data_IF_398733690038
#
_entry.id   IF_398733690038
#
_cell.length_a   1.000
_cell.length_b   1.000
_cell.length_c   1.000
_cell.angle_alpha   90.00
_cell.angle_beta   90.00
_cell.angle_gamma   90.00
#
_symmetry.space_group_name_H-M   'P 1'
#
loop_
_entity.id
_entity.type
_entity.pdbx_description
1 polymer ?
#
# COMPACT_ATOMS: atom_id res chain seq x y z
N UNK A 1 14.46 -15.77 1.94
CA UNK A 1 13.42 -14.75 2.44
C UNK A 1 14.32 -13.41 2.86
N UNK A 2 14.48 -12.24 2.53
CA UNK A 2 15.21 -10.76 3.62
C UNK A 2 13.93 -10.30 4.70
N UNK A 3 14.56 -9.93 5.61
CA UNK A 3 13.78 -9.59 6.67
C UNK A 3 12.85 -8.66 6.12
N UNK A 4 11.93 -8.11 6.30
CA UNK A 4 11.56 -6.67 6.06
C UNK A 4 11.61 -5.87 6.55
N UNK A 5 11.87 -4.42 5.52
CA UNK A 5 12.12 -3.27 6.26
C UNK A 5 11.24 -2.13 6.12
N UNK A 6 11.47 -1.44 7.56
CA UNK A 6 10.32 -1.00 8.12
C UNK A 6 10.76 0.81 7.88
N UNK A 7 10.98 1.40 7.10
CA UNK A 7 11.89 2.49 6.87
C UNK A 7 10.80 3.72 7.39
N UNK A 8 11.13 5.20 7.32
CA UNK A 8 10.92 6.23 7.51
C UNK A 8 9.95 6.64 6.41
N UNK A 9 8.81 7.17 6.29
CA UNK A 9 7.64 7.61 5.17
C UNK A 9 7.48 9.01 5.14
N UNK A 10 7.14 9.31 4.24
CA UNK A 10 7.31 10.60 3.44
C UNK A 10 6.16 10.87 2.67
N UNK A 11 5.70 11.99 2.77
CA UNK A 11 4.59 12.41 1.23
C UNK A 11 5.10 13.22 0.50
N UNK A 12 4.79 13.29 -0.46
CA UNK A 12 5.06 14.30 -1.71
C UNK A 12 3.83 14.70 -2.51
N UNK A 13 3.72 15.62 -2.76
CA UNK A 13 2.72 16.73 -4.03
C UNK A 13 3.56 16.41 -4.98
N UNK A 14 3.39 15.93 -6.50
CA UNK A 14 3.99 16.21 -7.21
C UNK A 14 3.32 16.79 -8.76
N UNK A 15 3.54 17.63 -9.76
CA UNK A 15 2.91 17.68 -10.80
C UNK A 15 3.14 17.07 -11.37
N UNK A 16 1.92 16.50 -12.25
CA UNK A 16 1.38 15.63 -13.65
C UNK A 16 1.96 16.40 -14.75
N UNK A 17 2.07 15.55 -16.05
CA UNK A 17 2.51 16.01 -16.99
C UNK A 17 1.87 16.84 -17.29
N UNK A 18 0.19 16.97 -17.37
CA UNK A 18 -0.77 17.56 -17.94
C UNK A 18 -1.91 18.81 -17.06
N UNK A 19 -0.85 19.23 -15.96
CA UNK A 19 -0.79 19.96 -15.25
C UNK A 19 -1.73 19.60 -13.92
N UNK A 20 -2.06 18.39 -13.64
CA UNK A 20 -2.72 18.00 -12.64
C UNK A 20 -1.70 17.87 -11.48
N UNK A 21 -2.04 17.01 -10.43
CA UNK A 21 -1.49 16.97 -9.01
C UNK A 21 -1.59 15.62 -8.50
N UNK A 22 -0.48 14.90 -8.23
CA UNK A 22 -0.16 12.93 -7.82
C UNK A 22 0.12 13.75 -6.22
N UNK A 23 0.21 12.69 -5.67
CA UNK A 23 0.45 12.70 -4.48
C UNK A 23 1.33 10.70 -4.14
N UNK A 24 2.47 11.14 -4.00
CA UNK A 24 3.51 9.99 -3.53
C UNK A 24 3.84 9.76 -2.61
N UNK A 25 3.69 8.31 -1.90
CA UNK A 25 4.16 8.16 -0.82
C UNK A 25 5.88 7.43 -1.34
N UNK A 26 6.53 8.16 -0.22
CA UNK A 26 8.30 8.00 -0.41
C UNK A 26 9.05 7.11 0.92
N UNK A 27 9.76 6.27 0.89
CA UNK A 27 9.98 5.43 1.61
C UNK A 27 12.22 5.97 2.02
N UNK A 28 12.22 6.07 3.08
CA UNK A 28 14.05 6.79 3.39
C UNK A 28 14.76 5.37 3.56
N UNK A 29 15.73 4.62 2.51
CA UNK A 29 16.15 3.35 2.35
C UNK A 29 17.84 3.85 1.97
N UNK A 30 18.29 3.65 3.04
CA UNK A 30 19.67 3.49 3.48
C UNK A 30 20.38 4.99 2.90
N UNK A 31 19.50 6.15 3.63
CA UNK A 31 19.65 7.59 3.13
C UNK A 31 18.96 8.32 1.96
N UNK A 32 18.63 7.42 0.95
CA UNK A 32 17.86 7.23 -0.14
C UNK A 32 16.52 7.77 -0.47
N UNK A 33 15.70 8.44 -0.79
CA UNK A 33 14.51 8.69 -1.27
C UNK A 33 13.98 7.38 -2.21
N UNK A 34 13.01 6.73 -1.97
CA UNK A 34 12.41 5.91 -2.95
C UNK A 34 11.01 5.95 -2.73
N UNK A 35 10.40 6.34 -4.18
CA UNK A 35 8.74 6.02 -4.11
C UNK A 35 8.40 4.80 -3.94
N UNK A 36 7.67 4.54 -3.13
CA UNK A 36 6.59 3.43 -2.94
C UNK A 36 5.48 3.22 -3.77
N UNK A 37 4.71 4.27 -3.89
CA UNK A 37 3.49 4.35 -4.55
C UNK A 37 3.06 6.07 -5.17
N UNK A 38 2.42 5.75 -5.57
CA UNK A 38 1.40 7.18 -6.67
C UNK A 38 0.50 7.09 -6.56
N UNK A 39 -0.20 7.99 -5.84
CA UNK A 39 -1.89 8.53 -6.24
C UNK A 39 -2.09 9.19 -7.45
N UNK A 40 -2.76 9.02 -8.53
CA UNK A 40 -2.98 9.97 -9.37
C UNK A 40 -4.52 9.89 -9.99
N UNK A 41 -4.86 11.17 -10.94
CA UNK A 41 -6.65 10.71 -11.11
C UNK A 41 -6.53 10.23 -12.74
N UNK A 42 -7.49 10.17 -12.80
CA UNK A 42 -7.43 9.45 -14.36
C UNK A 42 -8.08 10.68 -15.44
N UNK A 43 -7.21 11.51 -16.42
CA UNK A 43 -7.71 12.55 -17.05
C UNK A 43 -9.11 12.53 -17.61
N UNK A 44 -9.86 11.43 -18.01
CA UNK A 44 -10.74 11.31 -18.17
C UNK A 44 -11.99 11.38 -17.15
N UNK A 45 -12.22 10.84 -16.49
CA UNK A 45 -13.52 10.57 -14.99
C UNK A 45 -12.96 11.07 -13.96
N UNK A 46 -11.76 11.40 -13.42
CA UNK A 46 -11.20 11.74 -12.55
C UNK A 46 -11.35 11.05 -11.46
N UNK A 47 -11.15 9.56 -11.94
CA UNK A 47 -11.21 8.69 -10.97
C UNK A 47 -9.52 8.22 -10.26
N UNK A 48 -9.63 7.77 -9.30
CA UNK A 48 -8.19 8.03 -8.71
C UNK A 48 -7.52 6.29 -8.15
N UNK A 49 -5.96 6.57 -8.86
CA UNK A 49 -5.74 5.18 -9.43
C UNK A 49 -4.16 4.87 -8.77
N UNK A 50 -3.78 4.07 -7.86
CA UNK A 50 -2.67 3.95 -6.89
C UNK A 50 -1.79 3.59 -7.92
N UNK A 51 -0.61 3.92 -8.54
CA UNK A 51 0.53 3.17 -9.27
C UNK A 51 1.26 2.75 -8.24
N UNK A 52 2.02 1.24 -8.63
CA UNK A 52 2.92 0.57 -7.69
C UNK A 52 3.64 0.54 -8.76
N UNK A 53 5.44 -0.25 -8.67
CA UNK A 53 5.88 -1.20 -9.43
C UNK A 53 6.21 -2.58 -8.72
N UNK A 54 5.67 -2.97 -9.82
CA UNK A 54 6.30 -4.91 -9.68
C UNK A 54 6.59 -5.71 -11.39
N UNK A 55 8.05 -6.14 -10.86
CA UNK A 55 8.49 -6.55 -12.00
C UNK A 55 8.58 -6.14 -13.41
N UNK A 56 9.12 -4.63 -13.25
CA UNK A 56 9.53 -3.72 -13.89
C UNK A 56 8.22 -2.98 -14.77
N UNK A 57 7.00 -3.55 -14.28
CA UNK A 57 5.98 -2.48 -14.85
C UNK A 57 5.29 -2.07 -13.73
N UNK A 58 4.85 -1.19 -14.05
CA UNK A 58 4.07 -0.32 -13.51
C UNK A 58 2.61 -0.54 -13.37
N UNK A 59 1.91 -0.65 -12.50
CA UNK A 59 0.51 -1.75 -12.41
C UNK A 59 -0.29 -0.95 -11.32
N UNK A 60 -1.58 0.01 -12.10
CA UNK A 60 -2.46 0.68 -11.32
C UNK A 60 -3.89 -0.10 -10.80
N UNK A 61 -4.16 0.45 -9.58
CA UNK A 61 -5.04 -0.49 -8.57
C UNK A 61 -6.03 0.90 -8.76
N UNK A 62 -7.11 0.94 -8.19
CA UNK A 62 -8.52 1.75 -8.45
C UNK A 62 -8.13 1.75 -6.93
N UNK A 63 -8.07 3.15 -6.65
CA UNK A 63 -7.89 3.38 -5.23
C UNK A 63 -9.17 3.26 -3.95
N UNK A 64 -10.17 2.43 -4.36
CA UNK A 64 -11.37 2.29 -4.04
C UNK A 64 -11.52 0.61 -3.62
N UNK A 65 -10.62 0.16 -4.75
CA UNK A 65 -10.46 -1.15 -4.65
C UNK A 65 -9.39 -1.35 -3.44
N UNK A 66 -7.97 -0.74 -3.36
CA UNK A 66 -7.17 -0.96 -2.44
C UNK A 66 -7.62 -0.39 -1.11
N UNK A 67 -8.53 0.56 -0.86
CA UNK A 67 -9.40 0.64 -0.10
C UNK A 67 -10.04 -0.37 1.14
N UNK A 68 -11.22 -1.40 0.35
CA UNK A 68 -12.07 -2.09 0.88
C UNK A 68 -10.66 -3.64 1.17
N UNK A 69 -9.23 -3.29 0.26
CA UNK A 69 -8.51 -4.75 0.24
C UNK A 69 -8.09 -4.42 2.03
N UNK A 70 -7.57 -3.16 2.36
CA UNK A 70 -6.62 -2.70 3.69
C UNK A 70 -7.95 -3.01 4.66
N UNK A 71 -9.53 -2.35 4.41
CA UNK A 71 -10.61 -2.66 5.58
C UNK A 71 -10.35 -4.20 5.69
N UNK A 72 -10.93 -5.10 4.92
CA UNK A 72 -10.97 -6.40 5.16
C UNK A 72 -9.74 -6.85 5.73
N UNK A 73 -8.16 -6.62 5.18
CA UNK A 73 -7.16 -6.83 5.75
C UNK A 73 -6.68 -6.61 7.58
N UNK A 74 -7.46 -5.67 7.45
CA UNK A 74 -7.60 -4.95 9.27
C UNK A 74 -8.35 -5.89 10.25
N UNK A 75 -9.26 -6.85 9.98
CA UNK A 75 -10.19 -7.22 10.75
C UNK A 75 -9.60 -9.01 10.09
N UNK A 76 -9.52 -9.63 9.13
CA UNK A 76 -8.94 -10.91 8.50
C UNK A 76 -7.44 -11.22 8.36
N UNK A 77 -6.76 -10.34 8.86
CA UNK A 77 -5.34 -10.98 8.29
C UNK A 77 -5.07 -10.83 9.85
N UNK A 78 -4.41 -11.99 10.27
CA UNK A 78 -3.85 -12.24 11.28
C UNK A 78 -2.88 -13.48 11.12
N UNK A 79 -1.57 -13.14 12.00
CA UNK A 79 -0.62 -14.59 12.09
C UNK A 79 -0.76 -15.42 12.57
N UNK A 80 0.05 -16.54 12.31
CA UNK A 80 -0.12 -17.76 12.70
C UNK A 80 -0.68 -18.01 14.13
N UNK A 81 0.47 -17.93 15.01
CA UNK A 81 0.62 -17.45 16.55
C UNK A 81 -0.90 -17.04 16.99
N UNK A 82 -1.33 -15.88 15.90
CA UNK A 82 -2.83 -15.33 16.89
C UNK A 82 -3.83 -17.00 16.49
N UNK A 83 -3.92 -17.69 15.24
CA UNK A 83 -5.26 -18.41 15.00
C UNK A 83 -4.57 -19.64 16.33
N UNK A 84 -3.19 -19.85 16.20
CA UNK A 84 -2.85 -20.81 17.51
C UNK A 84 -3.47 -20.57 18.75
N UNK A 85 -3.65 -19.15 19.44
CA UNK A 85 -4.50 -18.89 20.74
C UNK A 85 -6.00 -19.66 20.31
N UNK A 86 -6.20 -19.14 19.66
CA UNK A 86 -8.07 -19.26 19.38
C UNK A 86 -7.82 -20.62 19.43
N UNK A 87 -7.67 -21.39 18.26
CA UNK A 87 -7.50 -22.92 18.50
C UNK A 87 -7.67 -23.41 20.26
N UNK A 88 -6.50 -22.81 20.74
CA UNK A 88 -6.10 -23.33 22.00
C UNK A 88 -7.20 -23.21 23.12
N UNK A 89 -8.14 -21.82 23.18
CA UNK A 89 -8.92 -20.97 23.98
C UNK A 89 -10.30 -21.73 23.42
N UNK A 90 -10.49 -22.23 21.95
CA UNK A 90 -11.83 -22.99 21.88
C UNK A 90 -11.48 -24.64 22.36
N UNK A 91 -10.13 -25.16 22.96
CA UNK A 91 -10.02 -26.52 23.18
C UNK A 91 -10.55 -26.80 24.50
N UNK A 92 -10.62 -25.76 25.15
CA UNK A 92 -10.66 -25.63 26.94
C UNK A 92 -11.83 -25.23 27.31
N UNK A 93 -13.34 -24.92 26.24
CA UNK A 93 -14.73 -25.28 26.34
C UNK A 93 -15.43 -26.11 25.95
#
# INVERSE_FOLDING_TARGET
MTEPLRPPLSRLWLPDQDGGMALQLSASIEGREHAVLTVLADARDESLWVAVQADGAQVQIPLAVLRQLLEVAADEVHSADWFARQDAADSED
#
